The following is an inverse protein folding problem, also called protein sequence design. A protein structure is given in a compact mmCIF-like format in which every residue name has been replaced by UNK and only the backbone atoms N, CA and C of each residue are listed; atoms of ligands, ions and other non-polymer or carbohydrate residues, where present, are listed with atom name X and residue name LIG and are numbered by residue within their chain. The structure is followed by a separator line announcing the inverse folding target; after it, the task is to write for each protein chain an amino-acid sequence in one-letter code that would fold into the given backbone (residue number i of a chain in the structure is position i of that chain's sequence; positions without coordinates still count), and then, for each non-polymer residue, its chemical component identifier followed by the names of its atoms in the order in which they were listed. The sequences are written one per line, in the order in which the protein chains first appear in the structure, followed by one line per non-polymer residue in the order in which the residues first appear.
data_IF_614319574848
#
_entry.id   IF_614319574848
#
_cell.length_a   1.000
_cell.length_b   1.000
_cell.length_c   1.000
_cell.angle_alpha   90.00
_cell.angle_beta   90.00
_cell.angle_gamma   90.00
#
_symmetry.space_group_name_H-M   'P 1'
#
loop_
_entity.id
_entity.type
_entity.pdbx_description
1 polymer ?
#
# COMPACT_ATOMS: atom_id res chain seq x y z
N UNK A 1 -63.83 33.79 -9.42
CA UNK A 1 -62.90 35.05 -9.07
C UNK A 1 -61.96 35.29 -8.46
N UNK A 2 -60.74 35.37 -8.87
CA UNK A 2 -60.60 36.87 -9.76
C UNK A 2 -59.08 36.70 -11.05
N UNK A 3 -58.99 36.95 -11.81
CA UNK A 3 -57.78 36.69 -12.70
C UNK A 3 -57.04 38.06 -11.96
N UNK A 4 -55.70 37.66 -12.77
CA UNK A 4 -54.88 39.23 -13.31
C UNK A 4 -53.70 38.47 -13.57
N UNK A 5 -53.96 38.67 -15.01
CA UNK A 5 -52.64 39.70 -15.73
C UNK A 5 -51.22 39.47 -16.03
N UNK A 6 -51.00 39.05 -17.07
CA UNK A 6 -49.39 39.57 -17.89
C UNK A 6 -48.41 40.40 -17.31
N UNK A 7 -47.12 40.68 -17.74
CA UNK A 7 -46.39 41.34 -18.50
C UNK A 7 -45.18 41.22 -19.26
N UNK A 8 -45.10 40.95 -20.76
CA UNK A 8 -44.04 41.21 -21.07
C UNK A 8 -43.18 42.02 -21.04
N UNK A 9 -42.21 41.70 -21.52
CA UNK A 9 -40.73 42.85 -21.80
C UNK A 9 -39.51 42.44 -22.67
N UNK A 10 -39.66 43.16 -24.17
CA UNK A 10 -38.51 43.11 -25.08
C UNK A 10 -38.33 43.95 -25.24
N UNK A 11 -36.87 44.41 -25.05
CA UNK A 11 -35.80 45.12 -25.37
C UNK A 11 -34.71 45.35 -25.33
N UNK A 12 -34.19 45.49 -26.74
CA UNK A 12 -32.66 45.11 -27.20
C UNK A 12 -31.38 46.65 -27.39
N UNK A 13 -30.46 45.64 -27.47
CA UNK A 13 -29.56 46.89 -28.50
C UNK A 13 -28.96 48.08 -27.95
N UNK A 14 -27.28 47.79 -27.67
CA UNK A 14 -26.15 48.36 -28.72
C UNK A 14 -24.98 47.81 -28.43
N UNK A 15 -24.08 47.83 -29.00
CA UNK A 15 -22.65 47.23 -29.42
C UNK A 15 -21.82 48.66 -29.46
N UNK A 16 -20.45 48.47 -29.00
CA UNK A 16 -19.82 49.18 -29.57
C UNK A 16 -18.23 48.79 -28.33
N UNK A 17 -16.97 48.01 -29.26
CA UNK A 17 -15.69 48.45 -29.85
C UNK A 17 -14.72 49.28 -28.73
N UNK A 18 -13.87 49.03 -28.66
CA UNK A 18 -12.31 48.43 -28.92
C UNK A 18 -11.11 48.63 -27.86
N UNK A 19 -10.22 48.24 -28.76
CA UNK A 19 -8.87 48.57 -28.42
C UNK A 19 -8.40 48.73 -26.92
N UNK A 20 -6.57 48.04 -26.91
CA UNK A 20 -5.37 47.60 -27.16
C UNK A 20 -4.27 48.20 -26.62
N UNK A 21 -3.71 47.23 -26.04
CA UNK A 21 -2.11 47.59 -25.23
C UNK A 21 -1.61 46.28 -25.40
N UNK A 22 -0.91 45.88 -26.92
CA UNK A 22 1.00 46.06 -26.95
C UNK A 22 1.75 45.46 -25.90
N UNK A 23 1.94 43.86 -26.81
CA UNK A 23 3.02 43.40 -26.38
C UNK A 23 3.98 43.36 -27.50
N UNK A 24 5.07 43.56 -27.15
CA UNK A 24 6.32 44.04 -28.58
C UNK A 24 7.73 43.43 -27.63
N UNK A 25 8.54 42.22 -28.68
CA UNK A 25 9.75 41.53 -28.48
C UNK A 25 11.15 41.85 -28.38
N UNK A 26 12.00 41.23 -27.75
CA UNK A 26 13.30 41.23 -28.31
C UNK A 26 14.59 41.79 -28.29
N UNK A 27 15.68 41.39 -28.48
CA UNK A 27 16.27 40.34 -29.04
C UNK A 27 17.72 39.75 -27.99
N UNK A 28 18.18 38.30 -28.09
CA UNK A 28 19.61 38.05 -28.43
C UNK A 28 21.03 38.17 -28.03
N UNK A 29 22.01 37.25 -28.12
CA UNK A 29 23.67 37.70 -28.26
C UNK A 29 24.31 37.30 -26.76
N UNK A 30 25.59 36.95 -26.56
CA UNK A 30 26.21 36.01 -27.53
C UNK A 30 27.21 34.74 -26.68
N UNK A 31 27.65 34.11 -27.30
CA UNK A 31 28.70 33.29 -26.67
C UNK A 31 30.50 33.46 -26.09
N UNK A 32 30.41 32.42 -25.06
CA UNK A 32 32.13 32.31 -25.27
C UNK A 32 32.86 32.00 -23.51
N UNK A 33 34.22 31.39 -23.67
CA UNK A 33 34.04 30.16 -22.49
C UNK A 33 35.52 30.93 -21.49
N UNK A 34 35.64 30.60 -20.28
CA UNK A 34 37.40 30.50 -19.65
C UNK A 34 37.48 30.15 -18.26
N UNK A 35 37.91 29.29 -17.75
CA UNK A 35 38.08 28.71 -16.41
C UNK A 35 39.40 29.69 -15.55
N UNK A 36 40.16 29.39 -14.90
CA UNK A 36 39.53 29.57 -12.95
C UNK A 36 40.39 30.32 -12.34
N UNK A 37 40.18 30.30 -11.11
CA UNK A 37 41.37 30.34 -10.26
C UNK A 37 41.25 29.52 -8.93
N UNK A 38 41.68 28.25 -8.59
CA UNK A 38 42.51 28.54 -7.06
C UNK A 38 41.30 28.45 -5.76
N UNK A 39 41.41 27.08 -4.93
CA UNK A 39 41.21 26.46 -3.80
C UNK A 39 41.94 27.73 -2.95
N UNK A 40 41.14 27.68 -1.51
CA UNK A 40 41.84 26.93 -0.21
C UNK A 40 40.72 26.53 0.34
N UNK A 41 41.34 25.00 0.74
CA UNK A 41 41.83 24.80 2.03
C UNK A 41 40.65 24.64 3.34
N UNK A 42 40.84 23.45 4.07
CA UNK A 42 40.28 22.75 4.60
C UNK A 42 39.79 22.76 5.85
N UNK A 43 38.59 22.74 6.93
CA UNK A 43 38.30 21.38 7.52
C UNK A 43 37.27 21.79 8.21
N UNK A 44 36.42 20.99 9.20
CA UNK A 44 36.44 19.55 9.16
C UNK A 44 35.13 18.84 8.61
N UNK A 45 35.29 17.36 8.70
CA UNK A 45 34.31 16.26 8.70
C UNK A 45 33.41 16.22 9.16
N UNK A 46 32.24 16.32 8.62
CA UNK A 46 30.67 15.73 9.20
C UNK A 46 30.84 14.34 8.56
N UNK A 47 30.63 13.21 9.26
CA UNK A 47 30.48 11.47 8.78
C UNK A 47 29.23 12.19 8.19
N UNK A 48 28.84 11.46 7.02
CA UNK A 48 27.91 11.07 6.07
C UNK A 48 26.94 10.49 6.81
N UNK A 49 25.88 11.62 7.54
CA UNK A 49 24.60 10.48 8.22
C UNK A 49 24.01 9.45 7.27
N UNK A 50 23.69 8.27 7.17
CA UNK A 50 23.68 7.32 6.43
C UNK A 50 22.27 7.49 5.84
N UNK A 51 22.48 7.34 4.67
CA UNK A 51 20.92 8.34 3.66
C UNK A 51 20.13 7.17 4.02
N UNK A 52 19.30 7.78 4.51
CA UNK A 52 17.57 7.12 4.61
C UNK A 52 17.18 6.85 3.19
N UNK A 53 17.31 5.20 2.86
CA UNK A 53 16.57 5.09 1.40
C UNK A 53 15.02 4.87 2.05
N UNK A 54 14.47 6.18 1.53
CA UNK A 54 12.95 6.49 1.45
C UNK A 54 12.73 5.33 1.37
N UNK A 55 11.74 4.49 2.74
CA UNK A 55 11.40 3.06 1.98
C UNK A 55 10.15 3.13 2.10
N UNK A 56 9.48 2.23 0.51
CA UNK A 56 8.43 2.21 -0.35
C UNK A 56 7.17 1.74 0.69
N UNK A 57 7.76 1.30 1.71
CA UNK A 57 6.91 0.53 2.88
C UNK A 57 6.25 1.87 3.52
N UNK A 58 4.63 1.81 4.15
CA UNK A 58 4.45 2.28 4.83
C UNK A 58 5.09 2.90 6.08
N UNK A 59 4.78 3.86 7.05
CA UNK A 59 5.20 3.71 8.26
C UNK A 59 3.97 3.45 9.57
N UNK A 60 4.58 2.94 10.68
CA UNK A 60 3.80 2.39 11.79
C UNK A 60 3.55 4.28 12.36
N UNK A 61 1.53 3.87 12.89
CA UNK A 61 1.52 5.20 13.27
C UNK A 61 1.65 5.68 14.77
N UNK A 62 2.66 4.56 15.36
CA UNK A 62 2.95 4.79 16.77
C UNK A 62 4.59 5.71 16.59
N UNK A 63 5.45 4.81 15.94
CA UNK A 63 6.80 5.13 15.87
C UNK A 63 6.94 5.69 14.60
N UNK A 64 6.77 5.73 14.03
CA UNK A 64 7.13 5.88 12.65
C UNK A 64 8.03 5.50 11.69
N UNK A 65 8.23 4.43 12.32
CA UNK A 65 9.30 3.43 11.53
C UNK A 65 8.75 2.71 10.69
N UNK A 66 8.78 1.81 9.60
CA UNK A 66 8.92 0.51 8.36
C UNK A 66 8.20 -0.16 8.93
N UNK A 67 6.57 -0.35 8.92
CA UNK A 67 5.65 -1.43 9.00
C UNK A 67 6.48 -3.15 8.62
N UNK A 68 5.97 -3.83 9.59
CA UNK A 68 6.07 -5.14 9.40
C UNK A 68 4.84 -5.67 9.09
N UNK A 69 4.10 -6.31 8.04
CA UNK A 69 2.64 -6.44 7.54
C UNK A 69 1.65 -8.17 8.32
N UNK A 70 3.00 -8.75 8.97
CA UNK A 70 2.57 -9.68 9.85
C UNK A 70 2.27 -8.78 10.98
N UNK A 71 2.64 -7.96 11.81
CA UNK A 71 1.81 -7.28 13.13
C UNK A 71 0.93 -6.35 12.79
N UNK A 72 0.22 -6.92 12.89
CA UNK A 72 -1.27 -6.28 12.52
C UNK A 72 -2.48 -6.64 13.63
N UNK A 73 -3.07 -4.97 13.42
CA UNK A 73 -4.71 -5.35 14.53
C UNK A 73 -6.04 -5.00 13.32
N UNK A 74 -6.83 -5.57 13.28
CA UNK A 74 -8.05 -5.24 12.50
C UNK A 74 -8.91 -4.70 13.25
N UNK A 75 -9.60 -3.04 12.62
CA UNK A 75 -10.23 -2.32 13.15
C UNK A 75 -11.50 -2.24 11.74
N UNK A 76 -12.87 -1.33 12.22
CA UNK A 76 -13.81 -1.34 11.27
C UNK A 76 -13.50 -1.02 9.60
N UNK A 77 -12.44 -0.32 9.91
CA UNK A 77 -11.95 0.27 8.70
C UNK A 77 -11.26 -0.49 7.80
N UNK A 78 -10.72 -1.53 8.45
CA UNK A 78 -9.55 -2.37 7.72
C UNK A 78 -8.28 -2.50 8.81
N UNK A 79 -7.26 -3.10 8.54
CA UNK A 79 -6.08 -3.29 9.16
C UNK A 79 -5.34 -2.21 9.22
N UNK A 80 -5.24 -1.95 10.37
CA UNK A 80 -3.46 -1.42 10.81
C UNK A 80 -2.48 -1.78 11.57
N UNK A 81 -1.02 -1.75 10.82
CA UNK A 81 0.17 -2.38 10.28
C UNK A 81 1.10 -1.41 11.59
N UNK A 82 2.18 -2.34 12.06
CA UNK A 82 3.08 -1.64 12.70
C UNK A 82 4.47 -2.22 12.27
N UNK A 83 5.14 -2.10 13.51
CA UNK A 83 6.97 -1.98 13.03
C UNK A 83 6.91 -3.07 14.31
N UNK A 84 5.98 -3.39 15.59
CA UNK A 84 6.48 -4.41 16.20
C UNK A 84 5.64 -4.65 17.11
N UNK A 85 5.23 -5.61 17.85
CA UNK A 85 3.94 -6.22 18.99
C UNK A 85 3.90 -4.97 20.03
N UNK A 86 4.77 -4.32 20.61
CA UNK A 86 4.42 -3.44 21.28
C UNK A 86 3.45 -1.96 20.93
N UNK A 87 3.53 -1.71 19.72
CA UNK A 87 2.74 -0.79 18.94
C UNK A 87 1.35 -0.76 19.50
N UNK A 88 0.85 -2.25 18.91
CA UNK A 88 -0.41 -2.79 19.11
C UNK A 88 -0.51 -2.28 20.18
N UNK A 89 -0.14 -2.55 21.48
CA UNK A 89 -0.47 -2.10 23.20
C UNK A 89 -0.57 -0.61 22.98
N UNK A 90 0.48 0.06 22.53
CA UNK A 90 0.27 1.67 22.63
C UNK A 90 -0.92 2.51 21.99
N UNK A 91 -1.03 1.68 20.39
CA UNK A 91 -2.06 2.30 20.11
C UNK A 91 -3.35 1.32 20.62
N UNK A 92 -3.66 0.37 20.83
CA UNK A 92 -5.65 0.02 21.17
C UNK A 92 -5.72 0.68 22.92
N UNK A 93 -4.28 1.31 23.50
CA UNK A 93 -4.82 1.89 24.43
C UNK A 93 -4.98 3.58 24.38
N UNK A 94 -4.91 4.09 23.26
CA UNK A 94 -5.42 5.70 23.01
C UNK A 94 -5.68 5.27 21.27
N UNK A 95 -5.96 4.81 20.76
CA UNK A 95 -6.50 4.72 19.00
C UNK A 95 -6.72 5.98 18.59
N UNK A 96 -6.98 7.08 19.00
CA UNK A 96 -7.36 8.17 18.69
C UNK A 96 -6.55 9.17 18.32
N UNK A 97 -5.68 9.12 19.12
CA UNK A 97 -4.15 10.21 19.10
C UNK A 97 -3.17 9.11 18.42
N UNK A 98 -3.47 8.66 17.18
CA UNK A 98 -3.05 8.09 15.96
C UNK A 98 -3.83 8.02 14.77
N UNK A 99 -5.34 8.70 14.83
CA UNK A 99 -6.20 8.73 13.58
C UNK A 99 -5.63 9.68 12.50
N UNK A 100 -4.74 10.70 12.60
CA UNK A 100 -3.84 10.88 11.31
C UNK A 100 -2.93 10.25 10.73
N UNK A 101 -2.33 9.63 11.62
CA UNK A 101 -1.21 8.64 10.79
C UNK A 101 -1.87 7.45 10.69
N UNK A 102 -2.58 6.64 11.04
CA UNK A 102 -2.95 5.44 10.28
C UNK A 102 -4.09 6.10 9.06
N UNK A 103 -4.86 7.18 8.71
CA UNK A 103 -5.13 7.59 7.80
C UNK A 103 -4.40 7.77 6.62
N UNK A 104 -3.28 8.51 7.21
CA UNK A 104 -1.77 8.50 6.15
C UNK A 104 -1.25 7.17 6.03
N UNK A 105 -1.24 6.19 6.79
CA UNK A 105 -0.78 4.46 6.40
C UNK A 105 -1.86 4.14 5.03
N UNK A 106 -3.36 4.45 5.79
CA UNK A 106 -4.15 3.78 4.48
C UNK A 106 -4.21 4.13 3.44
N UNK A 107 -4.02 5.61 2.79
CA UNK A 107 -3.71 6.22 2.23
C UNK A 107 -2.50 5.31 1.20
N UNK A 108 -1.40 5.76 1.67
CA UNK A 108 -0.28 4.43 1.31
C UNK A 108 -0.83 3.15 0.72
N UNK A 109 -1.47 2.46 1.75
CA UNK A 109 -1.70 0.93 1.72
C UNK A 109 -2.67 0.54 -0.14
N UNK A 110 -3.72 1.94 0.05
CA UNK A 110 -4.33 1.75 -1.01
C UNK A 110 -3.90 2.01 -2.50
N UNK A 111 -2.79 2.24 -2.81
CA UNK A 111 -1.63 2.79 -3.79
C UNK A 111 -0.55 1.11 -3.63
N UNK A 112 -0.49 0.32 -3.17
CA UNK A 112 0.14 -1.01 -2.92
C UNK A 112 -0.73 -2.16 -3.75
N UNK A 113 0.29 -2.62 -4.27
CA UNK A 113 -0.52 -4.00 -4.73
C UNK A 113 -0.90 -5.20 -3.41
N UNK A 114 -1.93 -5.94 -3.51
CA UNK A 114 -2.18 -6.81 -2.41
C UNK A 114 -2.53 -8.13 -3.39
N UNK A 115 -2.90 -9.28 -2.71
CA UNK A 115 -3.11 -11.01 -3.19
C UNK A 115 -4.08 -11.27 -2.38
N UNK A 116 -5.49 -11.62 -3.02
CA UNK A 116 -6.22 -12.25 -2.22
C UNK A 116 -5.74 -13.80 -1.93
N UNK A 117 -5.28 -14.29 -0.68
CA UNK A 117 -5.00 -14.91 -0.26
C UNK A 117 -5.75 -16.23 0.55
N UNK A 118 -6.67 -15.89 1.17
CA UNK A 118 -7.55 -16.54 1.51
C UNK A 118 -8.93 -16.55 1.42
N UNK A 119 -10.04 -17.61 1.12
CA UNK A 119 -11.33 -17.24 1.25
C UNK A 119 -11.78 -16.78 2.57
N UNK A 120 -12.72 -15.44 2.26
CA UNK A 120 -13.58 -14.95 2.86
C UNK A 120 -14.44 -15.86 3.89
N UNK A 121 -14.78 -16.84 3.40
CA UNK A 121 -15.65 -18.00 3.90
C UNK A 121 -15.44 -19.00 5.10
N UNK A 122 -14.37 -19.16 4.11
CA UNK A 122 -13.79 -20.56 5.08
C UNK A 122 -12.54 -20.32 5.72
N UNK A 123 -11.52 -19.45 5.19
CA UNK A 123 -10.23 -19.25 5.55
C UNK A 123 -9.49 -19.87 4.72
N UNK A 124 -9.91 -20.88 4.02
CA UNK A 124 -8.83 -22.15 3.06
C UNK A 124 -8.10 -21.16 2.02
N UNK A 125 -7.42 -21.07 1.30
CA UNK A 125 -6.61 -20.87 0.67
C UNK A 125 -7.39 -20.62 -0.84
N UNK A 126 -7.40 -19.31 -1.35
CA UNK A 126 -8.26 -19.45 -3.20
C UNK A 126 -8.26 -20.15 -3.92
N UNK A 127 -8.72 -20.91 -4.65
CA UNK A 127 -8.64 -21.02 -6.20
C UNK A 127 -8.80 -20.14 -6.96
N UNK A 128 -8.05 -19.44 -7.92
CA UNK A 128 -8.03 -18.32 -8.85
C UNK A 128 -9.38 -18.25 -9.83
N UNK A 129 -9.55 -19.38 -10.03
CA UNK A 129 -10.89 -20.19 -10.80
C UNK A 129 -12.05 -19.46 -10.66
N UNK A 130 -12.75 -19.53 -9.05
CA UNK A 130 -13.62 -19.40 -8.20
C UNK A 130 -13.60 -18.17 -8.21
N UNK A 131 -14.04 -16.87 -8.80
CA UNK A 131 -14.27 -15.44 -8.87
C UNK A 131 -15.46 -15.05 -8.69
N UNK A 132 -15.88 -14.06 -8.22
CA UNK A 132 -17.06 -13.61 -8.35
C UNK A 132 -16.78 -12.03 -8.27
N UNK A 133 -17.51 -11.39 -8.67
CA UNK A 133 -17.56 -9.63 -8.73
C UNK A 133 -18.54 -8.94 -7.89
N UNK A 134 -17.84 -8.27 -6.90
CA UNK A 134 -18.64 -7.73 -5.88
C UNK A 134 -18.45 -6.08 -5.72
N UNK A 135 -19.24 -5.33 -5.95
CA UNK A 135 -19.17 -4.01 -5.85
C UNK A 135 -17.49 -3.44 -6.25
N UNK A 136 -18.06 -4.06 -7.82
CA UNK A 136 -16.66 -3.89 -8.66
C UNK A 136 -15.09 -4.47 -8.57
N UNK A 137 -15.27 -5.30 -7.08
CA UNK A 137 -13.83 -5.55 -7.27
C UNK A 137 -14.14 -7.79 -7.44
N UNK A 138 -12.92 -7.77 -7.73
CA UNK A 138 -13.03 -9.55 -7.78
C UNK A 138 -12.72 -10.30 -6.50
N UNK A 139 -13.51 -11.10 -6.05
CA UNK A 139 -13.03 -11.81 -4.54
C UNK A 139 -13.34 -13.06 -5.33
N UNK A 140 -12.09 -13.88 -4.77
CA UNK A 140 -11.74 -15.33 -4.98
C UNK A 140 -11.94 -15.93 -3.82
N UNK A 141 -12.58 -17.45 -4.33
CA UNK A 141 -12.95 -18.24 -2.91
C UNK A 141 -12.27 -19.91 -3.43
N UNK A 142 -12.28 -20.50 -2.38
CA UNK A 142 -11.84 -21.47 -2.30
C UNK A 142 -12.52 -22.96 -3.09
N UNK A 143 -13.72 -22.55 -3.10
CA UNK A 143 -14.88 -23.56 -4.00
C UNK A 143 -16.05 -23.05 -4.25
N UNK A 144 -16.36 -23.52 -5.31
CA UNK A 144 -17.72 -23.08 -6.10
C UNK A 144 -19.44 -23.06 -5.16
N UNK A 145 -18.96 -23.10 -3.89
CA UNK A 145 -20.26 -23.12 -2.71
C UNK A 145 -19.68 -21.95 -2.30
N UNK A 146 -18.76 -21.40 -1.71
CA UNK A 146 -18.56 -20.05 -1.04
C UNK A 146 -19.21 -19.07 -2.09
N UNK A 147 -18.74 -18.94 -3.09
CA UNK A 147 -19.43 -17.22 -3.36
C UNK A 147 -21.43 -17.02 -3.57
N UNK A 148 -22.43 -18.57 -3.35
CA UNK A 148 -23.63 -18.38 -2.95
C UNK A 148 -23.80 -18.07 -1.57
N UNK A 149 -22.50 -18.50 -0.42
CA UNK A 149 -22.77 -18.41 0.86
C UNK A 149 -22.08 -16.92 1.21
N UNK A 150 -21.48 -16.28 0.79
CA UNK A 150 -21.02 -14.76 0.74
C UNK A 150 -22.05 -13.88 -0.10
N UNK A 151 -22.92 -14.50 -1.09
CA UNK A 151 -24.06 -13.31 -1.61
C UNK A 151 -25.15 -13.23 -0.54
N UNK A 152 -25.26 -14.65 0.24
CA UNK A 152 -25.90 -14.18 1.12
C UNK A 152 -26.34 -12.92 2.19
N UNK A 153 -25.00 -12.75 2.71
CA UNK A 153 -24.91 -12.20 3.92
C UNK A 153 -23.15 -11.52 4.13
N UNK A 154 -22.97 -10.54 2.26
CA UNK A 154 -21.80 -10.02 2.82
C UNK A 154 -20.77 -9.20 3.88
N UNK A 155 -22.14 -8.58 3.91
CA UNK A 155 -21.51 -7.94 5.54
C UNK A 155 -20.89 -8.74 6.56
N UNK A 156 -21.45 -9.91 6.75
CA UNK A 156 -20.72 -10.52 8.02
C UNK A 156 -19.14 -11.25 7.73
N UNK A 157 -18.83 -11.11 5.88
CA UNK A 157 -17.32 -11.69 5.51
C UNK A 157 -16.32 -10.44 5.79
N UNK A 158 -16.96 -9.17 5.27
CA UNK A 158 -16.14 -7.79 5.03
C UNK A 158 -14.63 -8.45 5.62
N UNK A 159 -14.94 -8.00 7.33
CA UNK A 159 -13.94 -7.78 7.97
C UNK A 159 -13.01 -9.17 7.95
N UNK A 160 -13.34 -10.26 7.33
CA UNK A 160 -12.35 -11.75 7.02
C UNK A 160 -11.93 -11.57 5.60
N UNK A 161 -12.13 -11.18 4.59
CA UNK A 161 -12.01 -10.57 3.16
C UNK A 161 -10.93 -9.72 3.49
N UNK A 162 -11.17 -8.25 4.21
CA UNK A 162 -10.10 -7.54 4.22
C UNK A 162 -8.63 -8.27 5.09
N UNK A 163 -9.03 -9.36 6.11
CA UNK A 163 -7.96 -9.92 6.75
C UNK A 163 -7.60 -11.27 5.34
N UNK A 164 -7.90 -11.29 4.53
CA UNK A 164 -7.53 -12.15 3.27
C UNK A 164 -6.41 -11.64 2.38
N UNK A 165 -6.11 -10.64 2.36
CA UNK A 165 -5.51 -10.00 1.62
C UNK A 165 -3.91 -10.06 2.27
N UNK A 166 -2.87 -10.23 1.24
CA UNK A 166 -1.36 -10.07 1.82
C UNK A 166 -0.49 -9.14 0.77
N UNK A 167 0.33 -8.51 1.35
CA UNK A 167 1.04 -7.03 0.56
C UNK A 167 2.88 -8.45 0.13
N UNK A 168 2.61 -9.41 0.15
CA UNK A 168 3.60 -10.76 -0.01
C UNK A 168 3.05 -10.86 -1.41
N UNK A 169 3.49 -9.89 -2.27
CA UNK A 169 3.04 -9.87 -3.77
C UNK A 169 3.87 -11.12 -4.68
N UNK A 170 5.35 -11.12 -4.34
CA UNK A 170 6.61 -12.11 -4.64
C UNK A 170 6.65 -12.93 -4.29
N UNK A 171 6.83 -14.47 -4.32
CA UNK A 171 7.77 -15.75 -4.04
C UNK A 171 9.19 -14.81 -3.71
N UNK A 172 9.73 -15.38 -2.42
CA UNK A 172 11.45 -14.84 -2.02
C UNK A 172 12.56 -15.32 -2.50
N UNK A 173 11.83 -16.85 -2.94
CA UNK A 173 12.75 -17.33 -3.64
C UNK A 173 13.42 -17.58 -5.24
N UNK A 174 11.94 -17.66 -6.31
CA UNK A 174 12.24 -17.04 -7.30
C UNK A 174 12.00 -15.85 -7.98
N UNK A 175 10.99 -14.66 -7.33
CA UNK A 175 10.81 -13.56 -7.64
C UNK A 175 9.55 -13.50 -8.52
N UNK A 176 8.96 -15.11 -8.65
CA UNK A 176 7.44 -14.85 -9.66
C UNK A 176 6.25 -15.07 -8.88
N UNK A 177 5.31 -14.33 -9.38
CA UNK A 177 4.00 -14.41 -8.53
C UNK A 177 3.37 -15.60 -7.47
N UNK A 178 3.13 -14.51 -6.44
CA UNK A 178 2.87 -15.93 -5.43
C UNK A 178 1.60 -16.74 -6.07
N UNK A 179 1.25 -18.23 -5.41
CA UNK A 179 0.45 -19.35 -5.19
C UNK A 179 -0.34 -19.06 -3.95
N UNK A 180 -1.39 -18.75 -4.11
CA UNK A 180 -2.04 -18.96 -2.50
C UNK A 180 -2.44 -20.11 -1.82
N UNK A 181 -1.87 -21.40 -2.63
CA UNK A 181 -2.22 -22.43 -2.22
C UNK A 181 -0.28 -22.85 -1.54
N UNK A 182 0.62 -22.34 -2.48
CA UNK A 182 1.85 -22.52 -1.79
C UNK A 182 1.83 -21.61 -0.86
N UNK A 183 2.02 -21.82 0.17
CA UNK A 183 2.71 -21.06 1.81
C UNK A 183 3.62 -22.45 2.60
N UNK A 184 4.35 -21.63 3.56
CA UNK A 184 4.40 -22.09 4.65
C UNK A 184 4.23 -21.02 6.15
N UNK A 185 3.70 -22.30 6.99
CA UNK A 185 3.97 -21.48 8.45
C UNK A 185 4.45 -21.59 9.51
N UNK A 186 5.79 -20.36 9.33
CA UNK A 186 6.64 -19.91 10.68
C UNK A 186 6.84 -20.72 11.87
N UNK A 187 7.15 -21.31 12.95
CA UNK A 187 7.19 -21.26 13.84
C UNK A 187 6.97 -19.73 14.86
N UNK A 188 7.55 -18.85 13.91
CA UNK A 188 7.09 -17.49 15.06
C UNK A 188 5.96 -16.99 14.52
N UNK A 189 5.25 -17.74 13.73
CA UNK A 189 3.66 -17.02 13.77
C UNK A 189 3.41 -16.32 12.42
N UNK A 190 4.60 -16.18 11.47
CA UNK A 190 4.49 -15.62 10.30
C UNK A 190 4.02 -16.86 9.20
N UNK A 191 3.18 -16.50 8.82
CA UNK A 191 2.67 -17.49 7.19
C UNK A 191 3.25 -16.57 5.46
N UNK A 192 4.11 -17.70 5.06
CA UNK A 192 4.90 -17.02 3.81
C UNK A 192 4.28 -17.48 2.86
N UNK A 193 4.20 -17.33 1.30
CA UNK A 193 3.80 -17.47 -0.04
C UNK A 193 5.17 -17.74 -0.79
N UNK A 194 4.18 -18.54 -1.47
CA UNK A 194 5.62 -18.67 -2.87
C UNK A 194 4.78 -19.06 -3.83
N UNK A 195 5.73 -19.40 -5.06
CA UNK A 195 5.40 -19.29 -5.88
C UNK A 195 4.20 -20.61 -6.23
N UNK A 196 5.16 -21.47 -5.72
CA UNK A 196 4.79 -23.04 -5.93
C UNK A 196 5.40 -23.86 -4.81
N UNK A 197 5.36 -25.56 -4.82
CA UNK A 197 5.31 -26.27 -3.23
C UNK A 197 6.79 -26.14 -2.81
N UNK A 198 7.76 -25.91 -4.38
CA UNK A 198 9.13 -26.77 -4.12
C UNK A 198 9.55 -25.66 -3.38
N UNK A 199 9.35 -24.20 -3.21
CA UNK A 199 9.73 -23.52 -2.48
C UNK A 199 9.65 -23.06 -1.46
N UNK A 200 8.72 -23.13 -0.62
CA UNK A 200 8.88 -23.80 0.98
C UNK A 200 10.37 -24.98 1.39
N UNK A 201 10.49 -25.74 0.94
CA UNK A 201 11.58 -25.95 1.21
C UNK A 201 13.13 -25.60 1.09
N UNK A 202 13.23 -24.64 -0.09
CA UNK A 202 14.36 -24.04 -0.10
C UNK A 202 14.00 -22.87 0.44
N UNK A 203 13.15 -22.48 0.97
CA UNK A 203 13.32 -20.91 1.90
C UNK A 203 13.92 -21.59 3.16
N UNK A 204 13.13 -22.76 4.13
CA UNK A 204 13.83 -22.89 5.21
C UNK A 204 14.96 -23.60 5.21
N UNK A 205 15.47 -24.58 3.98
CA UNK A 205 17.12 -24.77 4.16
C UNK A 205 18.30 -23.34 4.21
N UNK A 206 17.49 -22.30 3.72
CA UNK A 206 18.28 -21.53 3.50
C UNK A 206 18.22 -19.83 3.94
N UNK A 207 17.55 -19.78 4.88
CA UNK A 207 16.04 -18.33 5.29
C UNK A 207 17.06 -17.43 4.82
N UNK A 208 18.03 -17.19 5.64
CA UNK A 208 19.00 -15.81 5.53
C UNK A 208 19.00 -15.49 4.41
N UNK A 209 19.17 -16.20 3.18
CA UNK A 209 19.63 -16.16 1.52
C UNK A 209 18.10 -15.31 1.07
N UNK A 210 16.82 -15.32 1.89
CA UNK A 210 15.71 -15.18 0.81
C UNK A 210 14.78 -13.96 2.43
N UNK A 211 15.81 -13.84 3.33
CA UNK A 211 14.96 -12.92 4.29
C UNK A 211 14.63 -11.43 3.79
N UNK A 212 16.11 -10.81 3.17
CA UNK A 212 16.00 -9.67 2.57
C UNK A 212 14.76 -9.37 1.55
N UNK A 213 14.25 -10.28 0.66
CA UNK A 213 13.66 -9.82 -0.28
C UNK A 213 11.82 -10.53 0.31
N UNK A 214 11.71 -11.10 1.81
CA UNK A 214 10.31 -10.70 2.40
C UNK A 214 10.47 -9.09 2.72
N UNK A 215 11.66 -8.74 3.70
CA UNK A 215 11.85 -7.62 4.03
C UNK A 215 11.42 -6.18 3.10
N UNK A 216 11.81 -6.68 1.81
CA UNK A 216 11.36 -5.64 0.70
C UNK A 216 10.05 -5.78 0.61
N UNK A 217 9.43 -6.44 0.78
CA UNK A 217 8.08 -6.48 0.42
C UNK A 217 7.04 -6.28 1.86
N UNK A 218 7.96 -5.91 2.84
CA UNK A 218 7.30 -5.42 4.24
C UNK A 218 6.75 -6.70 5.42
N UNK A 219 7.94 -7.92 4.91
CA UNK A 219 7.44 -8.94 5.42
C UNK A 219 8.67 -9.70 6.44
N UNK A 220 8.81 -9.02 7.88
CA UNK A 220 10.10 -9.76 8.57
C UNK A 220 10.20 -11.14 9.09
N UNK A 221 11.36 -11.87 9.07
CA UNK A 221 11.34 -13.13 9.57
C UNK A 221 12.57 -12.81 10.41
N UNK A 222 11.85 -13.86 11.44
CA UNK A 222 13.51 -14.12 12.70
C UNK A 222 13.70 -15.23 11.99
N UNK A 223 15.01 -15.02 11.28
CA UNK A 223 16.21 -16.40 10.96
C UNK A 223 16.76 -17.36 11.59
N UNK A 224 16.98 -16.34 12.81
CA UNK A 224 17.70 -17.43 13.81
C UNK A 224 16.45 -18.11 14.94
N UNK A 225 15.57 -17.83 14.68
CA UNK A 225 14.27 -19.11 15.01
C UNK A 225 14.37 -19.68 14.45
N UNK A 226 14.49 -19.99 13.00
CA UNK A 226 14.03 -20.87 11.79
C UNK A 226 14.92 -21.93 11.70
N UNK A 227 16.13 -21.50 12.34
CA UNK A 227 17.47 -22.13 12.49
C UNK A 227 17.39 -23.35 13.58
N UNK A 228 16.86 -22.94 14.35
CA UNK A 228 17.01 -24.04 15.49
C UNK A 228 15.48 -24.91 16.05
N UNK A 229 16.00 -26.27 15.93
CA UNK A 229 15.33 -27.34 16.08
C UNK A 229 14.06 -27.19 17.15
#
# INVERSE_FOLDING_TARGET
MKRWTMAMGVGAICALAGLYALAQEKPAGQDKPAQPPAKPEAKPEAKPESGKVESKLPLCPVMGETVDFTVKTMTDDGPVYFCCAECIEKFQKDPARYADKVTAQRARLRKRERIQVCCPVSGEAVDRKQVEQVDGQEVFFCCAKCPAQYKENPARFKAKLEGCYTYQVRCPVSGKKIDPAAYTDLPTGQRIYFCCKDCPAKFLKEPDKYAEKLTEQGVNVDVDKLKKP
#
